data_IF_788032423032
#
_entry.id   IF_788032423032
#
_cell.length_a   1.000
_cell.length_b   1.000
_cell.length_c   1.000
_cell.angle_alpha   90.00
_cell.angle_beta   90.00
_cell.angle_gamma   90.00
#
_symmetry.space_group_name_H-M   'P 1'
#
loop_
_entity.id
_entity.type
_entity.pdbx_description
1 polymer ?
#
# COMPACT_ATOMS: atom_id res chain seq x y z
N UNK A 1 3.16 11.37 -1.49
CA UNK A 1 2.02 11.71 -1.31
C UNK A 1 1.26 12.94 -2.85
N UNK A 2 0.88 12.02 -4.01
CA UNK A 2 0.16 12.89 -5.06
C UNK A 2 -0.88 14.04 -4.60
N UNK A 3 -0.92 15.04 -5.55
CA UNK A 3 -1.59 16.36 -5.08
C UNK A 3 -3.44 16.24 -5.70
N UNK A 4 -3.67 15.04 -6.63
CA UNK A 4 -5.07 14.31 -6.98
C UNK A 4 -4.89 13.22 -7.88
N UNK A 5 -5.85 12.38 -8.16
CA UNK A 5 -5.88 11.77 -8.55
C UNK A 5 -5.48 11.19 -10.20
N UNK A 6 -5.28 12.80 -10.57
CA UNK A 6 -4.75 12.50 -12.34
C UNK A 6 -3.05 13.21 -12.25
N UNK A 7 -2.66 13.66 -11.24
CA UNK A 7 -1.19 13.55 -10.76
C UNK A 7 -0.49 12.06 -10.23
N UNK A 8 -1.48 11.69 -9.50
CA UNK A 8 -1.03 9.87 -9.39
C UNK A 8 -1.12 8.93 -10.54
N UNK A 9 -2.11 9.01 -11.40
CA UNK A 9 -2.07 8.68 -13.09
C UNK A 9 -0.77 8.96 -13.65
N UNK A 10 -0.54 10.43 -13.56
CA UNK A 10 0.12 10.69 -14.78
C UNK A 10 1.91 10.68 -14.21
N UNK A 11 1.99 10.63 -13.18
CA UNK A 11 3.45 10.68 -12.37
C UNK A 11 3.66 9.37 -11.48
N UNK A 12 2.82 8.36 -11.42
CA UNK A 12 3.15 7.18 -10.42
C UNK A 12 4.16 6.59 -11.35
N UNK A 13 3.42 5.97 -12.78
CA UNK A 13 4.22 5.22 -13.49
C UNK A 13 5.82 5.95 -13.87
N UNK A 14 5.84 6.75 -14.15
CA UNK A 14 7.58 7.39 -13.93
C UNK A 14 7.57 8.48 -13.09
N UNK A 15 8.26 8.79 -12.22
CA UNK A 15 9.41 7.93 -11.63
C UNK A 15 9.56 6.58 -10.85
N UNK A 16 8.17 7.12 -10.77
CA UNK A 16 8.34 5.81 -9.31
C UNK A 16 7.91 4.32 -9.59
N UNK A 17 7.52 4.16 -10.75
CA UNK A 17 7.53 2.58 -11.03
C UNK A 17 6.11 1.49 -10.69
N UNK A 18 5.37 2.61 -10.41
CA UNK A 18 4.01 2.06 -9.36
C UNK A 18 2.94 1.11 -10.25
N UNK A 19 2.00 0.60 -9.91
CA UNK A 19 0.88 0.45 -11.41
C UNK A 19 0.18 1.47 -10.00
N UNK A 20 -0.99 2.21 -11.06
CA UNK A 20 -1.75 3.54 -10.97
C UNK A 20 -3.30 3.10 -10.88
N UNK A 21 -3.55 1.77 -11.56
CA UNK A 21 -4.77 1.59 -11.36
C UNK A 21 -5.54 0.80 -10.00
N UNK A 22 -5.37 1.87 -9.07
CA UNK A 22 -5.80 1.62 -8.04
C UNK A 22 -6.26 2.75 -7.11
N UNK A 23 -6.53 3.05 -5.51
CA UNK A 23 -6.69 4.00 -4.78
C UNK A 23 -5.72 4.21 -4.00
N UNK A 24 -3.93 3.75 -4.06
CA UNK A 24 -3.17 4.10 -3.48
C UNK A 24 -2.74 3.06 -3.89
N UNK A 25 -1.25 2.47 -3.27
CA UNK A 25 -0.29 1.08 -3.09
C UNK A 25 0.29 1.48 -2.00
N UNK A 26 0.81 0.92 -1.41
CA UNK A 26 2.23 0.24 -0.10
C UNK A 26 2.72 -1.01 -1.21
N UNK A 27 4.28 -0.50 -0.94
CA UNK A 27 5.67 -1.45 -1.43
C UNK A 27 6.42 -1.77 -0.64
N UNK A 28 6.23 -2.70 -0.05
CA UNK A 28 7.51 -3.36 1.12
C UNK A 28 8.98 -3.00 0.48
N UNK A 29 9.24 -3.74 -0.85
CA UNK A 29 10.59 -3.32 -1.39
C UNK A 29 11.57 -4.82 -0.78
N UNK A 30 12.44 -4.90 -0.48
CA UNK A 30 13.41 -5.98 -0.12
C UNK A 30 13.60 -6.28 1.45
N UNK A 31 12.23 -7.55 2.39
CA UNK A 31 12.49 -7.46 3.59
C UNK A 31 13.98 -7.95 4.08
N UNK A 32 14.29 -8.55 3.39
CA UNK A 32 15.43 -8.74 3.90
C UNK A 32 16.83 -7.86 4.15
N UNK A 33 16.21 -6.63 3.23
CA UNK A 33 17.33 -5.64 3.40
C UNK A 33 17.33 -5.39 4.68
N UNK A 34 18.46 -4.87 6.01
CA UNK A 34 18.23 -3.94 7.02
C UNK A 34 18.09 -2.93 6.81
N UNK A 35 18.69 -1.96 5.11
CA UNK A 35 17.90 -0.70 4.64
C UNK A 35 17.05 -0.58 3.65
N UNK A 36 16.00 -1.84 4.00
CA UNK A 36 14.57 -1.71 2.79
C UNK A 36 14.16 -0.25 3.70
N UNK A 37 13.36 0.10 2.56
CA UNK A 37 12.69 1.29 2.56
C UNK A 37 11.06 1.08 1.71
N UNK A 38 10.39 1.02 2.90
CA UNK A 38 8.90 0.20 2.10
C UNK A 38 8.13 2.18 2.27
N UNK A 39 6.94 1.94 1.12
CA UNK A 39 6.86 3.12 0.43
C UNK A 39 5.16 3.11 0.37
N UNK A 40 4.51 4.25 0.59
CA UNK A 40 2.99 4.61 0.67
C UNK A 40 2.98 5.63 -0.58
N UNK A 41 2.16 4.92 -1.74
CA UNK A 41 1.70 6.00 -2.44
C UNK A 41 0.34 6.44 -2.53
N UNK A 42 0.28 7.32 -2.37
CA UNK A 42 -1.36 8.15 -1.89
C UNK A 42 -1.45 9.72 -2.85
N UNK A 43 -2.79 9.59 -2.92
CA UNK A 43 -3.60 11.17 -3.40
C UNK A 43 -4.15 11.49 -2.26
N UNK A 44 -4.49 12.85 -2.53
CA UNK A 44 -5.10 14.01 -1.91
C UNK A 44 -6.76 13.34 -2.84
N UNK A 45 -7.59 13.25 -2.07
CA UNK A 45 -9.11 13.18 -2.39
C UNK A 45 -9.81 14.33 -1.30
N UNK A 46 -11.02 15.34 -1.45
CA UNK A 46 -11.82 15.93 -0.77
C UNK A 46 -11.31 16.42 0.65
N UNK A 47 -10.00 17.20 0.79
CA UNK A 47 -8.91 17.34 1.53
C UNK A 47 -8.67 15.87 2.41
N UNK A 48 -8.63 14.68 2.43
CA UNK A 48 -8.50 13.58 2.95
C UNK A 48 -7.40 13.16 2.28
N UNK A 49 -6.24 12.94 2.76
CA UNK A 49 -5.54 11.83 1.98
C UNK A 49 -6.09 10.52 1.95
N UNK A 50 -6.30 10.02 0.13
CA UNK A 50 -7.12 8.93 0.01
C UNK A 50 -6.66 7.53 0.09
N UNK A 51 -7.25 6.87 0.72
CA UNK A 51 -6.90 5.33 1.00
C UNK A 51 -5.57 5.07 1.94
N UNK A 52 -5.03 6.05 2.54
CA UNK A 52 -3.87 6.02 3.55
C UNK A 52 -4.03 4.66 4.44
N UNK A 53 -5.17 5.47 5.35
CA UNK A 53 -5.67 4.52 6.40
C UNK A 53 -5.62 3.11 5.87
N UNK A 54 -5.70 2.40 4.60
CA UNK A 54 -5.72 1.19 3.91
C UNK A 54 -4.15 0.83 3.85
N UNK A 55 -3.53 1.72 3.30
CA UNK A 55 -2.11 1.45 2.95
C UNK A 55 -1.32 1.23 4.16
N UNK A 56 -1.50 1.53 4.80
CA UNK A 56 -0.56 1.87 6.42
C UNK A 56 -1.08 0.68 7.17
N UNK A 57 -1.95 -0.15 6.77
CA UNK A 57 -2.24 -1.51 7.38
C UNK A 57 -1.44 -2.44 6.91
N UNK A 58 -1.81 -2.53 5.38
CA UNK A 58 -0.80 -3.32 4.63
C UNK A 58 0.68 -3.34 4.98
N UNK A 59 1.27 -1.97 5.34
CA UNK A 59 2.74 -1.94 6.22
C UNK A 59 2.98 -2.59 7.15
N UNK A 60 2.10 -2.10 8.49
CA UNK A 60 2.04 -2.44 9.67
C UNK A 60 2.14 -4.42 9.41
N UNK A 61 1.04 -4.53 8.71
CA UNK A 61 0.72 -6.39 8.26
C UNK A 61 2.06 -7.02 7.97
N UNK A 62 2.77 -6.22 7.06
CA UNK A 62 4.20 -6.32 6.38
C UNK A 62 5.20 -6.88 7.23
N UNK A 63 5.01 -5.52 8.35
CA UNK A 63 6.27 -5.90 8.98
C UNK A 63 6.27 -6.79 10.54
N UNK A 64 5.07 -6.55 10.95
CA UNK A 64 4.50 -7.12 12.33
C UNK A 64 3.99 -8.70 12.12
N UNK A 65 3.50 -9.36 11.26
CA UNK A 65 2.36 -10.26 11.09
C UNK A 65 2.91 -11.03 10.13
N UNK A 66 3.46 -10.71 8.90
CA UNK A 66 3.60 -11.57 8.08
C UNK A 66 5.42 -11.73 7.79
N UNK A 67 5.55 -13.16 6.89
CA UNK A 67 7.16 -13.47 6.65
C UNK A 67 7.56 -13.54 5.78
N UNK A 68 8.89 -12.62 5.61
CA UNK A 68 8.90 -12.31 3.97
C UNK A 68 8.33 -11.57 2.90
N UNK A 69 8.62 -11.57 2.01
CA UNK A 69 8.05 -10.68 1.07
C UNK A 69 6.63 -11.08 0.08
N UNK A 70 6.18 -9.98 -0.66
CA UNK A 70 5.31 -10.85 -1.31
C UNK A 70 5.07 -11.94 -2.58
N UNK A 71 6.65 -11.99 -2.93
CA UNK A 71 7.17 -12.87 -3.55
C UNK A 71 6.90 -14.45 -3.16
N UNK A 72 7.19 -14.63 -1.53
CA UNK A 72 7.19 -15.34 -1.03
C UNK A 72 5.96 -16.19 -0.67
N UNK A 73 4.55 -15.61 -0.96
CA UNK A 73 3.38 -16.23 -0.92
C UNK A 73 2.20 -16.50 -2.12
N UNK A 74 1.84 -16.96 -2.41
CA UNK A 74 0.98 -17.03 -3.70
C UNK A 74 -0.38 -16.30 -3.05
N UNK A 75 -0.20 -15.70 -4.08
CA UNK A 75 -0.83 -14.28 -3.99
C UNK A 75 -2.66 -14.99 -3.71
N UNK A 76 -2.92 -15.13 -3.88
CA UNK A 76 -4.37 -16.33 -4.35
C UNK A 76 -5.02 -16.61 -2.61
N UNK A 77 -3.81 -17.16 -2.16
CA UNK A 77 -3.93 -17.69 -0.24
C UNK A 77 -3.64 -16.79 0.50
N UNK A 78 -3.13 -15.37 0.31
CA UNK A 78 -2.83 -14.34 1.15
C UNK A 78 -3.56 -12.64 1.01
N UNK A 79 -4.09 -12.88 -0.47
CA UNK A 79 -4.62 -11.34 -0.77
C UNK A 79 -6.27 -11.33 0.18
N UNK A 80 -6.83 -12.66 0.14
CA UNK A 80 -8.32 -12.45 1.11
C UNK A 80 -7.64 -11.24 2.41
N UNK A 81 -6.21 -11.95 2.91
CA UNK A 81 -6.21 -11.74 4.40
C UNK A 81 -5.83 -10.29 4.53
N UNK A 82 -4.77 -10.44 3.72
CA UNK A 82 -3.72 -8.71 3.27
C UNK A 82 -5.07 -7.71 2.86
N UNK A 83 -6.01 -7.74 1.89
CA UNK A 83 -7.39 -6.48 1.76
C UNK A 83 -8.25 -6.76 2.45
N UNK A 84 -8.69 -7.81 2.88
CA UNK A 84 -9.68 -7.86 4.25
C UNK A 84 -9.29 -7.07 5.71
N UNK A 85 -8.22 -7.42 5.93
CA UNK A 85 -7.64 -6.91 7.21
C UNK A 85 -7.55 -5.20 6.77
N UNK A 86 -6.85 -4.99 6.17
CA UNK A 86 -6.69 -3.53 5.62
C UNK A 86 -8.19 -2.55 6.12
N UNK A 87 -8.53 -3.21 4.61
CA UNK A 87 -10.29 -2.55 5.13
C UNK A 87 -11.07 -2.86 6.25
N UNK A 88 -11.23 -3.70 6.68
CA UNK A 88 -11.69 -3.65 8.44
C UNK A 88 -10.57 -3.32 9.35
N UNK A 89 -9.64 -2.63 9.09
CA UNK A 89 -8.86 -1.67 10.01
C UNK A 89 -9.16 -0.49 9.61
N UNK A 90 -8.97 -0.13 8.53
CA UNK A 90 -9.31 1.22 8.20
C UNK A 90 -10.49 1.84 8.02
N UNK A 91 -11.66 1.18 8.08
CA UNK A 91 -13.02 1.69 8.17
C UNK A 91 -13.57 1.45 9.07
N UNK A 92 -12.71 0.84 10.52
CA UNK A 92 -12.99 0.75 11.77
C UNK A 92 -13.55 1.70 12.54
N UNK A 93 -14.73 1.98 13.12
CA UNK A 93 -15.08 3.36 13.92
C UNK A 93 -14.56 3.00 14.72
N UNK A 94 -13.44 4.26 14.84
CA UNK A 94 -12.75 4.21 16.36
C UNK A 94 -13.64 4.55 17.40
#
# INVERSE_FOLDING_TARGET
>A
MMKNKDHYHRYGNYPFRIDTNNGGIYIEGNSNNPNNQPRIFVYMKDNNIHNFGHEIVHYLDGKYNKYGDANMFPSEEITWWSEGLAEYISHGKK
#
